data_IF_396038859002
#
_entry.id   IF_396038859002
#
_cell.length_a   1.000
_cell.length_b   1.000
_cell.length_c   1.000
_cell.angle_alpha   90.00
_cell.angle_beta   90.00
_cell.angle_gamma   90.00
#
_symmetry.space_group_name_H-M   'P 1'
#
loop_
_entity.id
_entity.type
_entity.pdbx_description
1 polymer ?
#
# COMPACT_ATOMS: atom_id res chain seq x y z
N UNK A 1 1.88 13.52 -9.12
CA UNK A 1 2.46 15.12 -9.01
C UNK A 1 0.95 15.60 -9.04
N UNK A 2 -0.11 15.62 -10.05
CA UNK A 2 -1.17 16.52 -10.21
C UNK A 2 -2.35 16.09 -9.03
N UNK A 3 -1.95 14.77 -8.34
CA UNK A 3 -3.07 14.77 -7.19
C UNK A 3 -2.75 15.32 -5.60
N UNK A 4 -1.27 15.19 -5.34
CA UNK A 4 -0.59 15.93 -4.18
C UNK A 4 -0.34 17.53 -4.43
N UNK A 5 -0.66 18.22 -6.06
CA UNK A 5 -0.81 19.39 -5.85
C UNK A 5 -2.20 20.15 -5.63
N UNK A 6 -3.14 18.99 -5.90
CA UNK A 6 -4.77 19.72 -5.59
C UNK A 6 -4.74 19.37 -4.12
N UNK A 7 -3.78 18.42 -3.75
CA UNK A 7 -4.24 18.42 -1.85
C UNK A 7 -3.66 19.32 -1.57
N UNK A 8 -2.48 19.89 -1.78
CA UNK A 8 -1.36 21.90 -1.59
C UNK A 8 -2.62 22.68 -1.88
N UNK A 9 -3.61 22.68 -2.88
CA UNK A 9 -3.89 24.15 -3.35
C UNK A 9 -5.23 23.75 -2.16
N UNK A 10 -5.59 22.80 -1.66
CA UNK A 10 -6.87 23.00 -0.48
C UNK A 10 -6.13 23.44 0.85
N UNK A 11 -5.48 22.57 1.16
CA UNK A 11 -4.54 23.46 1.71
C UNK A 11 -4.48 24.61 2.44
N UNK A 12 -3.30 25.43 0.91
CA UNK A 12 -2.98 26.59 0.81
C UNK A 12 -3.95 27.62 0.61
N UNK A 13 -5.45 27.17 0.59
CA UNK A 13 -6.57 28.11 0.63
C UNK A 13 -6.93 28.23 1.81
N UNK A 14 -6.78 27.62 3.16
CA UNK A 14 -7.01 27.86 4.36
C UNK A 14 -8.45 26.35 4.66
N UNK A 15 -8.33 25.87 3.76
CA UNK A 15 -9.26 24.64 4.10
C UNK A 15 -8.59 23.47 5.08
N UNK A 16 -9.27 23.88 6.31
CA UNK A 16 -8.81 22.74 7.28
C UNK A 16 -9.97 22.13 7.72
N UNK A 17 -11.12 21.89 7.30
CA UNK A 17 -11.69 21.49 7.64
C UNK A 17 -13.42 21.69 6.47
N UNK A 18 -13.24 20.13 5.77
CA UNK A 18 -14.70 20.23 4.95
C UNK A 18 -15.73 20.26 5.72
N UNK A 19 -16.75 20.87 6.02
CA UNK A 19 -17.98 21.10 6.55
C UNK A 19 -19.38 20.59 5.60
N UNK A 20 -19.66 19.78 5.04
CA UNK A 20 -20.79 19.23 4.61
C UNK A 20 -22.12 19.88 5.40
N UNK A 21 -22.33 20.97 5.28
CA UNK A 21 -23.94 21.38 5.69
C UNK A 21 -25.32 20.80 5.16
N UNK A 22 -24.80 20.26 3.72
CA UNK A 22 -26.14 19.49 3.39
C UNK A 22 -26.15 17.93 3.15
N UNK A 23 -25.16 17.28 3.09
CA UNK A 23 -24.83 16.17 3.16
C UNK A 23 -24.56 15.48 4.56
N UNK A 24 -24.74 14.03 4.62
CA UNK A 24 -24.55 12.83 5.58
C UNK A 24 -22.40 12.98 5.10
N UNK A 25 -21.98 13.21 6.28
CA UNK A 25 -20.84 12.26 6.61
C UNK A 25 -20.45 10.46 6.60
N UNK A 26 -21.64 10.53 6.74
CA UNK A 26 -21.53 8.80 6.29
C UNK A 26 -20.68 8.48 4.79
N UNK A 27 -20.05 7.42 5.26
CA UNK A 27 -19.21 6.55 3.96
C UNK A 27 -19.66 6.42 2.54
N UNK A 28 -20.57 6.24 2.77
CA UNK A 28 -21.84 5.77 1.44
C UNK A 28 -22.36 7.31 1.08
N UNK A 29 -22.19 8.95 1.65
CA UNK A 29 -23.03 9.80 1.06
C UNK A 29 -22.35 10.39 -0.18
N UNK A 30 -23.53 10.98 -0.81
CA UNK A 30 -23.66 11.49 -1.84
C UNK A 30 -22.16 12.61 -2.26
N UNK A 31 -21.71 12.99 -0.87
CA UNK A 31 -20.79 13.89 -0.73
C UNK A 31 -19.05 13.14 -1.42
N UNK A 32 -19.06 11.78 -0.86
CA UNK A 32 -18.08 11.49 -1.29
C UNK A 32 -17.85 11.05 -2.74
N UNK A 33 -19.36 10.61 -3.31
CA UNK A 33 -19.05 10.31 -5.02
C UNK A 33 -18.63 11.79 -5.89
N UNK A 34 -18.33 13.04 -5.12
CA UNK A 34 -18.61 13.71 -6.01
C UNK A 34 -16.92 14.70 -5.96
N UNK A 35 -16.05 13.78 -4.86
CA UNK A 35 -14.91 14.40 -4.53
C UNK A 35 -13.97 13.17 -5.38
N UNK A 36 -13.20 14.11 -6.30
CA UNK A 36 -11.70 12.58 -6.90
C UNK A 36 -10.93 12.51 -6.42
N UNK A 37 -10.85 11.27 -6.35
CA UNK A 37 -10.01 10.38 -5.87
C UNK A 37 -9.83 9.78 -4.88
N UNK A 38 -11.32 10.01 -3.93
CA UNK A 38 -11.46 9.15 -3.11
C UNK A 38 -11.43 8.17 -2.76
N UNK A 39 -11.33 7.14 -3.65
CA UNK A 39 -11.13 5.91 -3.90
C UNK A 39 -10.12 5.10 -4.10
N UNK A 40 -8.84 5.96 -4.35
CA UNK A 40 -7.57 5.66 -4.68
C UNK A 40 -6.64 5.74 -3.23
N UNK A 41 -5.96 4.86 -2.58
CA UNK A 41 -4.76 4.83 -2.03
C UNK A 41 -3.69 4.85 -2.80
N UNK A 42 -2.43 5.92 -2.55
CA UNK A 42 -1.78 6.22 -3.14
C UNK A 42 -0.36 6.18 -2.20
N UNK A 43 0.86 5.85 -2.72
CA UNK A 43 1.97 5.44 -2.04
C UNK A 43 3.01 6.10 -3.25
N UNK A 44 4.06 6.16 -2.65
CA UNK A 44 5.42 6.82 -3.27
C UNK A 44 6.56 5.71 -2.97
N UNK A 45 7.58 5.31 -3.94
CA UNK A 45 8.32 4.22 -3.57
C UNK A 45 9.70 5.51 -3.75
N UNK A 46 10.24 5.34 -2.83
CA UNK A 46 11.63 6.06 -2.54
C UNK A 46 12.94 5.37 -2.70
N UNK A 47 13.84 5.17 -3.68
CA UNK A 47 15.10 4.79 -3.30
C UNK A 47 15.98 5.22 -2.85
N UNK A 48 16.98 4.43 -2.07
CA UNK A 48 18.04 4.83 -1.35
C UNK A 48 18.90 6.12 -1.90
N UNK A 49 18.99 6.43 -2.93
CA UNK A 49 19.40 7.40 -3.61
C UNK A 49 18.86 8.81 -3.28
N UNK A 50 17.58 8.50 -3.46
CA UNK A 50 17.36 9.75 -2.75
C UNK A 50 17.30 10.41 -1.33
N UNK A 51 17.42 10.09 -0.50
CA UNK A 51 17.69 9.87 0.89
C UNK A 51 19.37 10.26 0.85
N UNK A 52 20.41 10.14 -0.12
CA UNK A 52 21.40 10.34 -0.09
C UNK A 52 21.94 11.51 -0.54
N UNK A 53 20.89 11.69 -1.16
CA UNK A 53 20.46 13.39 -2.16
C UNK A 53 19.71 14.43 -1.54
N UNK A 54 19.28 13.96 -0.01
CA UNK A 54 18.30 14.28 0.53
C UNK A 54 19.19 14.99 1.75
N UNK A 55 20.36 14.04 2.35
CA UNK A 55 21.23 14.40 2.88
C UNK A 55 22.42 15.47 2.79
N UNK A 56 22.53 15.60 1.56
CA UNK A 56 23.50 16.32 1.14
C UNK A 56 22.95 17.31 0.69
N UNK A 57 21.51 17.77 0.61
CA UNK A 57 20.98 19.05 0.38
C UNK A 57 20.84 19.19 -1.02
N UNK A 58 20.98 18.46 -2.06
CA UNK A 58 21.11 17.65 -3.55
C UNK A 58 19.92 18.37 -4.37
N UNK A 59 19.64 18.28 -5.40
CA UNK A 59 18.77 18.25 -6.49
C UNK A 59 18.42 17.13 -7.10
N UNK A 60 17.06 16.62 -7.18
CA UNK A 60 16.56 15.39 -7.73
C UNK A 60 15.83 16.12 -9.32
N UNK A 61 16.20 14.71 -9.82
CA UNK A 61 15.37 14.41 -10.98
C UNK A 61 14.26 13.98 -11.13
N UNK A 62 12.90 14.39 -11.44
CA UNK A 62 11.74 13.47 -12.05
C UNK A 62 11.51 13.61 -13.45
N UNK A 63 11.86 12.22 -13.64
CA UNK A 63 12.10 11.45 -14.81
C UNK A 63 11.08 11.15 -15.66
N UNK A 64 10.85 10.87 -16.85
CA UNK A 64 9.54 10.45 -17.53
C UNK A 64 9.54 8.90 -17.74
N UNK A 65 8.25 8.05 -17.85
CA UNK A 65 8.14 6.57 -17.88
C UNK A 65 8.50 6.06 -18.85
N UNK A 66 8.57 7.29 -20.25
CA UNK A 66 8.28 6.80 -21.23
C UNK A 66 9.23 6.69 -22.11
N UNK A 67 10.24 7.75 -21.82
CA UNK A 67 11.43 8.15 -22.44
C UNK A 67 13.08 8.08 -21.47
N UNK A 68 12.22 8.06 -20.07
CA UNK A 68 13.81 7.90 -19.32
C UNK A 68 14.03 9.72 -19.35
N UNK A 69 13.82 10.71 -20.11
CA UNK A 69 14.38 11.64 -20.06
C UNK A 69 14.31 12.56 -18.65
N UNK A 70 14.48 12.99 -18.62
CA UNK A 70 14.68 14.32 -17.10
C UNK A 70 13.21 15.45 -17.74
N UNK A 71 12.08 15.23 -16.90
CA UNK A 71 11.19 16.11 -16.98
C UNK A 71 11.05 17.57 -16.09
N UNK A 72 11.59 17.67 -14.86
CA UNK A 72 11.81 18.80 -13.88
C UNK A 72 12.96 17.89 -12.75
N UNK A 73 13.60 19.21 -12.28
CA UNK A 73 14.47 19.30 -10.86
C UNK A 73 14.11 20.10 -10.21
N UNK A 74 14.02 19.63 -9.03
CA UNK A 74 13.47 19.91 -7.86
C UNK A 74 14.75 19.49 -6.86
N UNK A 75 14.55 20.72 -5.64
CA UNK A 75 15.42 20.42 -4.39
C UNK A 75 14.83 19.12 -3.75
N UNK A 76 15.27 18.06 -3.81
CA UNK A 76 15.05 17.05 -2.64
C UNK A 76 14.60 17.23 -1.56
N UNK A 77 14.86 18.37 -0.59
CA UNK A 77 14.72 18.59 0.72
C UNK A 77 13.23 19.06 0.54
N UNK A 78 13.04 19.94 -0.77
CA UNK A 78 11.44 20.66 -0.74
C UNK A 78 10.67 19.71 -1.26
N UNK A 79 10.76 18.13 -2.47
CA UNK A 79 9.81 17.20 -2.55
C UNK A 79 9.55 16.78 -1.38
N UNK A 80 10.46 16.42 -0.28
CA UNK A 80 10.46 15.39 0.62
C UNK A 80 9.68 16.05 1.94
N UNK A 81 9.40 17.33 2.19
CA UNK A 81 8.80 18.53 3.08
C UNK A 81 7.41 18.35 2.48
N UNK A 82 7.26 18.37 0.90
CA UNK A 82 5.68 18.07 0.52
C UNK A 82 5.16 16.83 0.77
N UNK A 83 5.92 15.42 0.41
CA UNK A 83 5.41 14.29 0.57
C UNK A 83 4.79 14.39 2.21
N UNK A 84 5.93 14.81 3.49
CA UNK A 84 5.42 14.79 4.72
C UNK A 84 4.22 15.72 5.30
N UNK A 85 4.44 16.84 4.98
CA UNK A 85 2.79 17.73 5.32
C UNK A 85 1.89 16.83 4.22
N UNK A 86 1.61 16.37 3.33
CA UNK A 86 0.84 15.59 2.56
C UNK A 86 0.00 14.66 3.32
N UNK A 87 1.09 13.47 3.88
CA UNK A 87 1.31 12.15 4.55
C UNK A 87 0.56 12.90 6.07
N UNK A 88 0.96 13.96 6.71
CA UNK A 88 0.36 14.54 8.01
C UNK A 88 -1.16 15.63 7.54
N UNK A 89 -1.57 15.78 6.65
CA UNK A 89 -2.79 16.58 6.63
C UNK A 89 -4.15 15.67 6.04
N UNK A 90 -3.48 14.61 5.48
CA UNK A 90 -4.61 13.58 4.74
C UNK A 90 -4.20 12.12 4.82
N UNK A 91 -3.33 11.53 5.52
CA UNK A 91 -2.60 10.67 5.27
C UNK A 91 -2.18 9.97 4.29
N UNK A 92 -2.44 10.73 3.23
CA UNK A 92 -1.81 9.77 2.00
C UNK A 92 -0.38 11.12 1.45
N UNK A 93 0.43 10.63 0.90
CA UNK A 93 0.90 9.27 0.26
C UNK A 93 1.26 8.16 1.20
N UNK A 94 0.98 6.92 1.42
CA UNK A 94 2.12 5.74 1.97
C UNK A 94 3.48 6.39 1.32
N UNK A 95 4.54 5.55 1.92
CA UNK A 95 6.15 5.62 1.81
C UNK A 95 6.88 4.64 1.55
N UNK A 96 6.95 3.80 0.50
CA UNK A 96 8.02 2.38 0.16
C UNK A 96 9.17 2.63 0.10
N UNK A 97 10.00 2.19 0.40
CA UNK A 97 11.45 2.18 0.90
C UNK A 97 12.15 1.06 -0.48
N UNK A 98 11.98 1.49 -1.85
CA UNK A 98 12.10 0.83 -2.98
C UNK A 98 13.74 0.12 -3.00
N UNK A 99 15.14 0.34 -2.66
CA UNK A 99 16.05 -0.24 -2.59
C UNK A 99 15.45 -1.43 -1.35
N UNK A 100 15.61 -1.28 -0.43
CA UNK A 100 15.19 -1.95 0.98
C UNK A 100 14.79 -2.78 1.03
N UNK A 101 12.84 -2.84 0.38
CA UNK A 101 11.98 -4.08 -0.18
C UNK A 101 12.74 -4.80 -1.16
N UNK A 102 13.41 -4.47 -2.42
CA UNK A 102 14.07 -5.20 -3.35
C UNK A 102 14.76 -6.11 -2.33
N UNK A 103 16.07 -6.05 -1.65
CA UNK A 103 17.00 -6.11 -1.14
C UNK A 103 16.20 -7.75 -0.18
N UNK A 104 15.42 -7.14 0.23
CA UNK A 104 14.36 -8.23 0.64
C UNK A 104 13.33 -9.17 0.08
N UNK A 105 13.68 -9.07 -1.38
CA UNK A 105 12.72 -9.88 -1.92
C UNK A 105 13.15 -11.13 -1.83
N UNK A 106 12.39 -12.13 -1.74
CA UNK A 106 11.98 -13.68 -1.49
C UNK A 106 12.56 -14.22 -2.73
N UNK A 107 11.80 -13.91 -4.09
CA UNK A 107 12.27 -14.03 -5.04
C UNK A 107 12.90 -13.26 -6.12
N UNK A 108 13.92 -12.77 -5.92
CA UNK A 108 14.60 -11.51 -6.77
C UNK A 108 14.92 -12.21 -8.46
N UNK A 109 15.14 -13.23 -8.70
CA UNK A 109 15.10 -13.76 -10.22
C UNK A 109 14.44 -14.00 -11.28
N UNK A 110 12.86 -14.06 -10.49
CA UNK A 110 11.61 -13.28 -11.02
C UNK A 110 11.49 -12.34 -11.40
N UNK A 111 11.96 -11.20 -10.94
CA UNK A 111 11.80 -9.65 -10.96
C UNK A 111 11.88 -8.83 -10.00
N UNK A 112 11.46 -7.82 -10.14
CA UNK A 112 11.60 -6.72 -9.20
C UNK A 112 9.88 -6.73 -8.62
N UNK A 113 10.28 -6.01 -7.16
CA UNK A 113 9.15 -5.82 -6.56
C UNK A 113 8.87 -3.79 -7.35
N UNK A 114 7.62 -3.96 -7.44
CA UNK A 114 7.55 -2.78 -8.39
C UNK A 114 6.44 -1.61 -7.61
N UNK A 115 5.78 -2.80 -6.77
CA UNK A 115 4.02 -1.87 -6.26
C UNK A 115 4.10 -3.08 -4.99
N UNK A 116 3.13 -2.54 -4.17
CA UNK A 116 2.15 -3.48 -3.00
C UNK A 116 0.78 -3.24 -3.16
N UNK A 117 0.12 -3.85 -2.33
CA UNK A 117 -1.38 -3.76 -1.64
C UNK A 117 -1.31 -2.10 -1.19
N UNK A 118 -2.60 -1.77 -1.18
CA UNK A 118 -2.32 -0.19 0.11
C UNK A 118 -2.16 0.05 1.03
N UNK A 119 -2.16 -1.34 1.54
CA UNK A 119 -1.82 -1.25 2.87
C UNK A 119 -0.04 -1.75 3.50
N UNK A 120 0.29 -1.87 2.27
CA UNK A 120 2.20 -2.05 2.23
C UNK A 120 2.25 -3.72 2.96
N UNK A 121 1.63 -4.71 3.28
CA UNK A 121 2.14 -5.78 3.93
C UNK A 121 2.20 -6.48 2.82
N UNK A 122 1.60 -6.89 1.37
CA UNK A 122 1.83 -7.57 0.16
C UNK A 122 3.07 -6.78 -0.40
N UNK A 123 4.59 -7.31 -0.24
CA UNK A 123 5.58 -6.70 -0.60
C UNK A 123 6.04 -7.96 -1.38
N UNK A 124 5.48 -8.33 -2.77
CA UNK A 124 5.82 -9.54 -3.80
C UNK A 124 5.95 -8.86 -5.68
N UNK A 125 5.92 -10.49 -5.87
CA UNK A 125 5.97 -9.79 -7.25
C UNK A 125 4.82 -9.25 -8.15
N UNK A 126 4.40 -8.22 -9.15
CA UNK A 126 4.10 -7.83 -9.81
C UNK A 126 3.15 -8.88 -10.47
N UNK A 127 1.78 -8.61 -10.89
CA UNK A 127 0.74 -9.67 -11.12
C UNK A 127 -0.04 -10.77 -10.34
N UNK A 128 0.89 -10.48 -9.10
CA UNK A 128 0.52 -11.67 -8.10
C UNK A 128 -0.54 -11.03 -6.68
N UNK A 129 -1.32 -12.26 -6.45
CA UNK A 129 -2.57 -11.84 -5.26
C UNK A 129 -1.81 -12.92 -3.79
N UNK A 130 -2.44 -12.02 -3.18
CA UNK A 130 -2.45 -12.69 -1.64
C UNK A 130 -3.91 -13.03 -1.31
N UNK A 131 -3.99 -13.95 -0.61
CA UNK A 131 -5.39 -15.36 -0.21
C UNK A 131 -5.00 -14.81 1.57
N UNK A 132 -6.28 -13.97 1.84
CA UNK A 132 -6.24 -13.24 2.87
C UNK A 132 -7.25 -13.80 4.12
N UNK A 133 -6.87 -14.96 5.18
CA UNK A 133 -7.80 -15.01 6.62
C UNK A 133 -6.82 -14.38 8.32
N UNK A 134 -7.93 -14.02 8.99
CA UNK A 134 -7.69 -13.07 9.84
C UNK A 134 -7.79 -14.15 11.75
N UNK A 135 -7.37 -14.31 12.62
CA UNK A 135 -7.50 -15.38 13.65
C UNK A 135 -7.61 -14.39 14.40
N UNK A 136 -9.10 -14.49 15.26
CA UNK A 136 -9.37 -13.61 16.54
C UNK A 136 -8.38 -14.31 17.78
N UNK A 137 -7.79 -13.82 18.05
CA UNK A 137 -6.93 -13.97 19.34
C UNK A 137 -7.38 -14.47 20.55
N UNK A 138 -8.33 -13.85 20.71
CA UNK A 138 -9.33 -13.35 22.07
C UNK A 138 -9.93 -14.86 22.28
N UNK A 139 -10.33 -15.25 21.01
CA UNK A 139 -11.40 -16.63 21.24
C UNK A 139 -10.18 -17.66 21.30
N UNK A 140 -8.89 -18.01 22.00
CA UNK A 140 -8.15 -18.44 22.33
C UNK A 140 -7.44 -18.82 23.71
N UNK A 141 -8.03 -17.53 24.63
CA UNK A 141 -7.94 -17.28 25.45
C UNK A 141 -9.08 -18.22 26.55
N UNK A 142 -8.05 -19.29 28.15
CA UNK A 142 -9.54 -20.06 28.00
C UNK A 142 -10.17 -19.34 29.64
N UNK A 143 -11.17 -19.68 30.40
CA UNK A 143 -11.52 -19.16 31.10
C UNK A 143 -10.64 -18.65 32.63
N UNK A 144 -9.57 -19.50 32.54
CA UNK A 144 -8.63 -19.13 33.55
C UNK A 144 -7.32 -18.37 33.02
N UNK A 145 -7.46 -17.83 31.91
CA UNK A 145 -6.68 -16.55 30.86
C UNK A 145 -5.32 -17.42 30.43
N UNK A 146 -5.40 -18.69 30.27
CA UNK A 146 -4.09 -19.16 29.80
C UNK A 146 -4.80 -19.03 28.03
N UNK A 147 -3.63 -19.03 27.20
CA UNK A 147 -3.84 -19.30 26.00
C UNK A 147 -4.03 -20.49 25.26
N UNK A 148 -5.09 -21.00 25.11
CA UNK A 148 -5.15 -22.32 23.96
C UNK A 148 -4.14 -22.61 22.59
N UNK A 149 -3.17 -23.15 22.93
CA UNK A 149 -2.44 -22.65 21.93
C UNK A 149 -2.46 -24.43 21.33
N UNK A 150 -3.50 -25.40 21.52
CA UNK A 150 -3.92 -26.60 21.02
C UNK A 150 -4.48 -26.02 19.78
N UNK A 151 -5.70 -25.51 20.78
CA UNK A 151 -6.86 -24.79 19.74
C UNK A 151 -6.09 -23.94 18.58
N UNK A 152 -5.35 -23.28 18.64
CA UNK A 152 -4.46 -21.86 17.88
C UNK A 152 -3.70 -23.00 16.51
N UNK A 153 -2.98 -23.53 17.14
CA UNK A 153 -2.51 -25.04 16.06
C UNK A 153 -3.58 -25.07 15.55
N UNK A 154 -4.28 -25.98 15.44
CA UNK A 154 -5.43 -26.43 14.87
C UNK A 154 -6.26 -25.39 14.06
N UNK A 155 -6.63 -24.45 14.53
CA UNK A 155 -7.15 -23.16 13.46
C UNK A 155 -6.66 -22.71 12.61
N UNK A 156 -4.52 -22.58 12.50
CA UNK A 156 -4.46 -22.13 11.99
C UNK A 156 -4.00 -23.47 10.62
N UNK A 157 -3.64 -24.71 11.20
CA UNK A 157 -3.80 -25.67 10.29
C UNK A 157 -5.05 -25.39 9.12
N UNK A 158 -6.21 -25.48 9.79
CA UNK A 158 -7.22 -25.23 8.96
C UNK A 158 -7.52 -24.26 7.82
N UNK A 159 -7.18 -23.21 8.74
CA UNK A 159 -7.06 -21.94 7.83
C UNK A 159 -6.17 -21.96 6.58
N UNK A 160 -5.68 -22.66 6.80
CA UNK A 160 -4.11 -22.55 5.87
C UNK A 160 -4.60 -23.35 4.84
N UNK A 161 -5.17 -24.65 5.16
CA UNK A 161 -5.76 -25.58 4.28
C UNK A 161 -6.94 -24.32 3.12
N UNK A 162 -7.97 -23.95 3.99
CA UNK A 162 -8.60 -22.96 3.22
C UNK A 162 -8.13 -22.41 2.44
N UNK A 163 -7.43 -21.38 2.75
CA UNK A 163 -6.73 -20.25 2.11
C UNK A 163 -6.11 -21.03 0.57
N UNK A 164 -5.80 -22.38 0.73
CA UNK A 164 -4.84 -22.70 -0.04
C UNK A 164 -5.84 -23.81 -1.67
N UNK A 165 -6.82 -23.90 -0.33
CA UNK A 165 -7.99 -24.63 -1.89
C UNK A 165 -8.95 -23.51 -1.82
N UNK A 166 -8.63 -22.05 -1.65
CA UNK A 166 -9.55 -21.29 -2.00
C UNK A 166 -8.71 -20.36 -3.04
N UNK A 167 -7.46 -20.81 -3.12
CA UNK A 167 -6.92 -19.95 -4.61
C UNK A 167 -7.23 -20.68 -6.02
N UNK A 168 -7.55 -21.98 -5.69
CA UNK A 168 -8.00 -22.98 -6.70
C UNK A 168 -9.33 -22.34 -7.42
N UNK A 169 -10.22 -22.09 -6.65
CA UNK A 169 -11.39 -21.67 -7.01
C UNK A 169 -11.64 -20.08 -7.02
N UNK A 170 -10.63 -18.73 -6.40
CA UNK A 170 -10.93 -18.18 -7.55
C UNK A 170 -10.91 -17.60 -8.92
N UNK A 171 -11.93 -16.24 -8.72
CA UNK A 171 -11.47 -15.47 -10.30
C UNK A 171 -10.54 -14.63 -10.31
N UNK A 172 -9.73 -15.13 -11.17
CA UNK A 172 -8.75 -13.82 -11.68
C UNK A 172 -9.22 -12.67 -12.92
N UNK A 173 -8.82 -11.29 -12.20
CA UNK A 173 -9.43 -10.38 -13.79
C UNK A 173 -8.13 -10.54 -14.88
N UNK A 174 -7.17 -11.13 -15.04
CA UNK A 174 -5.85 -11.40 -15.83
C UNK A 174 -5.49 -12.71 -15.92
N UNK A 175 -5.32 -13.42 -17.30
CA UNK A 175 -4.17 -14.46 -17.16
C UNK A 175 -3.00 -14.37 -16.07
N UNK A 176 -2.47 -13.36 -16.41
CA UNK A 176 -0.91 -13.27 -15.65
C UNK A 176 -1.16 -13.45 -14.44
N UNK A 177 -2.40 -12.66 -13.79
CA UNK A 177 -2.76 -12.48 -12.28
C UNK A 177 -3.06 -14.19 -11.80
N UNK A 178 -3.73 -14.75 -12.23
CA UNK A 178 -4.01 -16.25 -12.42
C UNK A 178 -2.66 -17.03 -12.58
N UNK A 179 -2.46 -16.90 -13.68
CA UNK A 179 -0.87 -18.41 -13.93
C UNK A 179 0.15 -17.87 -12.76
N UNK A 180 0.01 -16.36 -12.13
CA UNK A 180 1.57 -15.99 -11.04
C UNK A 180 0.99 -16.60 -9.90
N UNK A 181 -0.74 -16.42 -8.93
CA UNK A 181 -1.56 -16.76 -8.34
C UNK A 181 -1.21 -18.30 -7.77
N UNK A 182 -1.45 -19.29 -8.88
CA UNK A 182 -1.06 -20.36 -9.23
C UNK A 182 -0.11 -21.21 -9.19
N UNK A 183 1.43 -20.53 -9.43
CA UNK A 183 2.92 -20.46 -8.98
C UNK A 183 3.25 -20.33 -8.05
N UNK A 184 2.73 -19.07 -7.16
CA UNK A 184 3.54 -18.69 -6.21
C UNK A 184 2.59 -19.24 -5.20
N UNK A 185 1.43 -19.27 -4.81
CA UNK A 185 0.22 -19.54 -3.94
C UNK A 185 0.41 -18.46 -3.06
N UNK A 186 0.17 -17.51 -2.34
CA UNK A 186 0.55 -16.46 -1.45
C UNK A 186 -0.08 -16.65 -1.21
N UNK A 187 0.11 -17.06 0.72
CA UNK A 187 -1.21 -16.62 1.77
C UNK A 187 -1.02 -16.14 2.79
N UNK A 188 -1.85 -14.94 3.12
CA UNK A 188 -2.01 -14.43 4.38
C UNK A 188 -2.40 -14.78 5.59
N UNK A 189 -2.21 -15.48 6.31
CA UNK A 189 -2.87 -16.02 7.93
C UNK A 189 -2.63 -14.55 8.77
N UNK A 190 -3.07 -13.57 9.32
CA UNK A 190 -3.37 -13.05 10.40
C UNK A 190 -3.72 -13.32 11.53
#
# INVERSE_FOLDING_TARGET
EAYIQRMFAYAHEGFTHFVFHEYSTDWDSTAYHTVSGQNSNNSIRIPDEFFKTLQRDGDWDLTRRTDGAVSKTVKARDLWNRIAWAAWVCADPGVQYDTTINEWHTCPEEGRIHASNPCSEYMFLDDTACNLASLNLSQFIAADGQFDLQGFRHAVRLWTIVLEISVLMAGFPSRAIAENSFAYRTLGLG
#
